data_IF_815386820583
#
_entry.id   IF_815386820583
#
_cell.length_a   1.000
_cell.length_b   1.000
_cell.length_c   1.000
_cell.angle_alpha   90.00
_cell.angle_beta   90.00
_cell.angle_gamma   90.00
#
_symmetry.space_group_name_H-M   'P 1'
#
loop_
_entity.id
_entity.type
_entity.pdbx_description
1 polymer ?
#
# COMPACT_ATOMS: atom_id res chain seq x y z
N UNK A 1 -3.60 6.69 1.89
CA UNK A 1 -2.95 6.67 0.95
C UNK A 1 -4.14 7.30 0.10
N UNK A 2 -3.91 8.21 -1.14
CA UNK A 2 -4.97 9.24 -1.93
C UNK A 2 -4.54 7.92 -3.24
N UNK A 3 -5.32 8.03 -4.01
CA UNK A 3 -5.49 7.39 -5.28
C UNK A 3 -6.75 8.48 -6.12
N UNK A 4 -5.78 7.97 -7.24
CA UNK A 4 -7.20 9.30 -8.54
C UNK A 4 -8.15 7.42 -9.05
N UNK A 5 -9.08 8.10 -9.08
CA UNK A 5 -10.09 7.10 -9.84
C UNK A 5 -9.23 6.50 -11.07
N UNK A 6 -9.35 4.69 -11.27
CA UNK A 6 -8.65 4.18 -12.12
C UNK A 6 -6.78 4.19 -12.23
N UNK A 7 -6.44 5.16 -11.69
CA UNK A 7 -5.09 5.20 -11.61
C UNK A 7 -4.19 4.48 -10.89
N UNK A 8 -2.87 3.90 -11.02
CA UNK A 8 -1.97 3.09 -10.57
C UNK A 8 -0.86 3.78 -9.72
N UNK A 9 -1.00 4.23 -8.04
CA UNK A 9 -0.55 4.40 -7.29
C UNK A 9 0.90 3.64 -6.47
N UNK A 10 2.18 3.85 -6.39
CA UNK A 10 3.08 3.08 -5.61
C UNK A 10 3.02 3.39 -4.61
N UNK A 11 2.93 2.33 -3.74
CA UNK A 11 3.36 2.09 -2.34
C UNK A 11 4.67 2.78 -1.70
N UNK A 12 4.86 3.75 -0.88
CA UNK A 12 6.20 3.95 -0.62
C UNK A 12 6.11 4.27 1.16
N UNK A 13 7.32 4.29 1.48
CA UNK A 13 7.17 3.63 3.33
C UNK A 13 7.00 5.03 3.83
N UNK A 14 6.33 5.98 3.16
CA UNK A 14 5.59 7.42 3.90
C UNK A 14 3.68 6.61 4.12
N UNK A 15 3.58 5.68 2.81
CA UNK A 15 1.85 4.84 3.34
C UNK A 15 1.70 4.21 3.95
N UNK A 16 3.41 2.81 4.06
CA UNK A 16 3.21 2.21 4.74
C UNK A 16 4.64 1.94 5.23
N UNK A 17 5.42 1.45 6.34
CA UNK A 17 6.78 0.77 6.76
C UNK A 17 6.46 -0.01 7.85
N UNK A 18 7.19 -1.52 7.86
CA UNK A 18 7.92 -1.73 9.16
C UNK A 18 9.20 -1.96 9.51
N UNK A 19 9.42 -1.43 10.17
CA UNK A 19 11.23 -1.75 10.81
C UNK A 19 11.64 -2.51 11.80
N UNK A 20 12.59 -3.30 12.20
CA UNK A 20 12.92 -3.82 13.16
C UNK A 20 14.91 -3.69 13.51
N UNK A 21 15.26 -3.49 14.27
CA UNK A 21 16.11 -2.97 14.86
C UNK A 21 17.19 -4.13 14.95
N UNK A 22 17.15 -5.87 14.80
CA UNK A 22 17.64 -6.97 14.76
C UNK A 22 17.41 -7.42 13.20
N UNK A 23 16.81 -7.07 12.40
CA UNK A 23 16.51 -7.60 11.03
C UNK A 23 16.30 -6.58 10.09
N UNK A 24 16.96 -6.90 8.72
CA UNK A 24 16.90 -5.98 7.93
C UNK A 24 15.76 -5.93 7.18
N UNK A 25 15.28 -5.18 5.94
CA UNK A 25 14.04 -4.89 5.58
C UNK A 25 13.72 -5.56 4.42
N UNK A 26 14.41 -6.58 4.23
CA UNK A 26 14.27 -7.70 3.49
C UNK A 26 13.84 -9.10 4.46
N UNK A 27 13.84 -8.68 5.33
CA UNK A 27 13.40 -10.19 6.85
C UNK A 27 12.39 -9.79 6.64
N UNK A 28 12.02 -8.72 6.84
CA UNK A 28 10.80 -8.02 7.20
C UNK A 28 9.11 -8.46 6.27
N UNK A 29 8.38 -9.02 6.77
CA UNK A 29 7.61 -9.79 5.32
C UNK A 29 6.46 -9.39 5.62
N UNK A 30 5.73 -8.49 4.80
CA UNK A 30 3.96 -7.93 4.67
C UNK A 30 3.32 -9.37 3.98
N UNK A 31 2.78 -10.33 5.07
CA UNK A 31 1.18 -10.92 4.45
C UNK A 31 -0.05 -10.21 4.16
N UNK A 32 -0.34 -10.28 3.11
CA UNK A 32 -1.72 -9.62 2.64
C UNK A 32 -2.95 -10.73 3.60
N UNK A 33 -3.84 -10.07 4.37
CA UNK A 33 -4.55 -10.45 4.99
C UNK A 33 -5.80 -10.46 4.36
N UNK A 34 -6.64 -9.27 3.74
CA UNK A 34 -7.55 -9.26 2.89
C UNK A 34 -7.15 -8.69 2.00
N UNK A 35 -7.34 -8.83 0.67
CA UNK A 35 -7.60 -7.78 -0.49
C UNK A 35 -7.95 -7.06 -0.75
N UNK A 36 -7.62 -5.62 -1.13
CA UNK A 36 -8.32 -4.48 -1.23
C UNK A 36 -10.21 -5.32 -2.42
N UNK A 37 -11.23 -4.26 -2.50
CA UNK A 37 -12.36 -4.23 -2.57
C UNK A 37 -12.23 -4.04 -3.79
N UNK A 38 -12.03 -2.80 -4.04
CA UNK A 38 -12.67 -2.23 -5.35
C UNK A 38 -11.13 -1.79 -6.43
N UNK A 39 -10.33 -2.38 -6.29
CA UNK A 39 -8.51 -1.89 -6.38
C UNK A 39 -7.97 -3.74 -6.79
N UNK A 40 -6.81 -3.26 -7.01
CA UNK A 40 -5.47 -4.44 -6.90
C UNK A 40 -4.20 -4.39 -6.22
N UNK A 41 -3.90 -4.97 -5.49
CA UNK A 41 -2.23 -4.74 -4.96
C UNK A 41 -1.59 -5.65 -5.43
N UNK A 42 -0.79 -5.31 -5.97
CA UNK A 42 0.09 -5.55 -6.74
C UNK A 42 1.42 -5.45 -6.60
N UNK A 43 2.74 -6.60 -7.12
CA UNK A 43 4.14 -6.69 -7.27
C UNK A 43 3.85 -6.78 -8.53
N UNK A 44 5.21 -5.49 -8.85
CA UNK A 44 5.10 -5.14 -10.20
C UNK A 44 3.57 -5.48 -11.25
N UNK A 45 4.00 -6.44 -12.22
CA UNK A 45 3.01 -6.94 -13.17
C UNK A 45 2.15 -8.00 -12.31
N UNK A 46 2.46 -8.23 -11.41
CA UNK A 46 1.60 -9.43 -10.53
C UNK A 46 0.77 -9.18 -9.22
N UNK A 47 -0.54 -9.47 -9.64
CA UNK A 47 -1.58 -9.02 -8.34
C UNK A 47 -0.99 -9.71 -7.36
N UNK A 48 -1.31 -9.07 -6.20
CA UNK A 48 -1.11 -10.08 -4.54
C UNK A 48 -2.67 -10.23 -4.26
N UNK A 49 -2.79 -11.49 -3.69
CA UNK A 49 -4.74 -11.64 -3.34
C UNK A 49 -3.97 -12.02 -2.08
N UNK A 50 -5.10 -12.16 -1.19
CA UNK A 50 -5.14 -12.56 0.32
C UNK A 50 -4.35 -14.41 0.72
N UNK A 51 -3.02 -14.10 1.34
CA UNK A 51 -2.53 -14.99 1.69
C UNK A 51 -0.91 -14.79 0.90
N UNK A 52 -0.92 -14.06 -0.02
CA UNK A 52 0.53 -13.32 -0.67
C UNK A 52 1.20 -12.46 0.21
N UNK A 53 2.63 -12.73 0.15
CA UNK A 53 3.92 -11.81 0.86
C UNK A 53 4.38 -11.27 -0.29
N UNK A 54 4.94 -9.77 0.43
CA UNK A 54 5.82 -9.07 -0.49
C UNK A 54 7.21 -8.52 1.06
N UNK A 55 8.10 -8.49 0.96
CA UNK A 55 9.13 -7.70 1.89
C UNK A 55 9.33 -6.46 1.89
N UNK A 56 9.92 -6.14 2.91
CA UNK A 56 9.98 -4.59 3.58
C UNK A 56 11.29 -3.52 2.01
N UNK A 57 11.63 -4.28 1.89
CA UNK A 57 12.81 -4.07 0.39
C UNK A 57 11.93 -3.78 -0.77
N UNK A 58 11.05 -5.00 -1.16
CA UNK A 58 10.45 -5.25 -2.23
C UNK A 58 9.42 -3.30 -2.09
N UNK A 59 8.95 -3.20 -1.09
CA UNK A 59 8.13 -1.65 -1.33
C UNK A 59 8.96 -0.69 -1.08
N UNK A 60 10.12 -0.53 -0.35
CA UNK A 60 11.27 0.53 -0.52
C UNK A 60 11.64 0.16 -1.64
N UNK A 61 12.02 -0.67 -2.71
CA UNK A 61 12.37 -0.68 -4.46
C UNK A 61 10.96 -0.12 -5.13
N UNK A 62 9.94 0.88 -4.51
CA UNK A 62 8.79 0.92 -5.22
C UNK A 62 8.19 0.33 -6.07
N UNK A 63 8.45 -1.10 -5.71
CA UNK A 63 7.96 -2.73 -6.09
C UNK A 63 6.09 -2.95 -5.90
N UNK A 64 5.31 -2.25 -5.11
CA UNK A 64 4.81 -2.87 -4.59
C UNK A 64 3.34 -1.61 -5.17
N UNK A 65 2.22 -1.82 -5.34
CA UNK A 65 1.64 -0.51 -6.33
C UNK A 65 0.12 -1.69 -5.99
N UNK A 66 -0.45 -0.08 -5.73
CA UNK A 66 -2.04 -0.59 -5.60
C UNK A 66 -2.92 0.22 -7.15
N UNK A 67 -3.93 -0.39 -7.53
CA UNK A 67 -4.52 -0.12 -8.86
C UNK A 67 -5.86 -0.20 -8.53
N UNK A 68 -6.59 1.14 -8.43
CA UNK A 68 -7.99 1.08 -8.74
C UNK A 68 -8.72 0.95 -9.91
N UNK A 69 -9.50 0.19 -9.88
CA UNK A 69 -10.67 -0.39 -10.90
C UNK A 69 -11.23 0.90 -11.69
N UNK A 70 -11.35 2.23 -11.18
CA UNK A 70 -12.55 3.11 -12.08
C UNK A 70 -13.44 3.03 -11.69
N UNK A 71 -14.16 2.03 -10.42
CA UNK A 71 -15.47 2.62 -10.16
C UNK A 71 -15.93 3.02 -9.02
N UNK A 72 -17.30 4.17 -9.36
CA UNK A 72 -17.06 5.60 -8.43
C UNK A 72 -17.48 5.30 -6.68
N UNK A 73 -16.32 5.07 -6.12
CA UNK A 73 -16.05 5.01 -4.57
C UNK A 73 -15.10 5.96 -4.63
N UNK A 74 -15.70 5.98 -2.94
CA UNK A 74 -14.56 6.95 -2.19
C UNK A 74 -13.61 6.67 -1.05
N UNK A 75 -13.65 5.18 -1.53
CA UNK A 75 -12.74 3.99 -0.07
C UNK A 75 -12.56 3.33 -1.13
N UNK A 76 -11.23 2.61 -0.34
CA UNK A 76 -10.59 1.08 -0.33
C UNK A 76 -9.39 0.89 0.80
N UNK A 77 -9.01 -0.42 1.03
CA UNK A 77 -8.60 -0.64 2.02
C UNK A 77 -7.98 -1.96 1.88
N UNK A 78 -6.93 -2.20 2.14
CA UNK A 78 -6.61 -3.89 2.40
C UNK A 78 -5.77 -3.67 3.72
N UNK A 79 -5.69 -4.97 4.22
CA UNK A 79 -5.11 -5.43 5.57
C UNK A 79 -4.11 -6.14 5.18
N UNK A 80 -3.21 -6.22 6.35
CA UNK A 80 -1.94 -6.81 6.47
C UNK A 80 -1.60 -7.24 7.75
N UNK A 81 -0.89 -8.20 7.75
CA UNK A 81 0.26 -8.46 9.16
C UNK A 81 1.86 -8.15 8.35
N UNK A 82 2.99 -8.07 9.61
CA UNK A 82 4.16 -8.09 9.46
C UNK A 82 4.84 -8.97 10.24
N UNK A 83 5.78 -10.03 9.95
CA UNK A 83 6.22 -11.02 10.47
C UNK A 83 8.52 -10.47 10.17
N UNK A 84 8.72 -11.08 11.09
CA UNK A 84 10.56 -11.00 10.98
C UNK A 84 11.19 -11.93 10.85
N UNK A 85 12.23 -12.61 10.16
CA UNK A 85 12.77 -13.54 10.71
C UNK A 85 13.27 -14.84 11.44
N UNK A 86 12.70 -14.30 12.92
CA UNK A 86 12.74 -14.86 14.16
C UNK A 86 11.38 -15.17 14.15
N UNK A 87 10.23 -15.03 13.25
CA UNK A 87 9.03 -15.40 13.44
C UNK A 87 8.08 -14.80 14.51
N UNK A 88 8.48 -13.40 15.01
CA UNK A 88 7.45 -12.35 15.85
C UNK A 88 6.96 -11.74 14.73
N UNK A 89 5.61 -11.64 15.29
CA UNK A 89 4.28 -10.93 14.02
C UNK A 89 3.67 -9.22 14.56
N UNK A 90 3.60 -8.42 14.11
CA UNK A 90 2.14 -7.88 14.66
C UNK A 90 1.21 -8.47 14.29
N UNK A 91 -0.10 -7.43 15.24
CA UNK A 91 -1.71 -7.54 14.84
C UNK A 91 -1.72 -7.42 13.51
N UNK A 92 -2.68 -7.84 13.02
CA UNK A 92 -3.42 -7.20 12.03
C UNK A 92 -3.80 -5.80 11.78
N UNK A 93 -3.00 -5.08 10.79
CA UNK A 93 -3.57 -3.78 10.48
C UNK A 93 -4.37 -3.18 9.24
N UNK A 94 -4.45 -2.38 8.97
CA UNK A 94 -5.41 -1.92 7.69
C UNK A 94 -4.42 -0.85 6.77
N UNK A 95 -4.68 -0.88 5.74
CA UNK A 95 -3.91 0.51 5.05
C UNK A 95 -5.31 1.24 4.57
N UNK A 96 -5.88 2.37 4.90
CA UNK A 96 -6.79 2.89 3.95
C UNK A 96 -6.46 3.48 3.11
N UNK A 97 -7.18 3.32 2.12
CA UNK A 97 -7.24 4.62 0.57
C UNK A 97 -8.32 4.99 0.39
N UNK A 98 -8.23 6.08 -0.14
CA UNK A 98 -9.19 7.63 -0.40
C UNK A 98 -8.45 7.71 -1.76
N UNK A 99 -10.03 7.24 -2.14
CA UNK A 99 -10.17 7.59 -3.94
C UNK A 99 -10.67 8.66 -4.12
N UNK A 100 -10.03 9.39 -5.07
CA UNK A 100 -10.50 11.39 -5.66
C UNK A 100 -10.86 11.22 -7.31
N UNK A 101 -11.53 11.88 -7.38
CA UNK A 101 -12.33 11.83 -9.02
C UNK A 101 -10.72 13.05 -9.58
N UNK A 102 -10.22 13.90 -8.78
CA UNK A 102 -9.73 15.04 -9.07
C UNK A 102 -8.20 15.05 -8.13
N UNK A 103 -6.93 15.42 -8.58
CA UNK A 103 -6.42 16.13 -7.71
C UNK A 103 -6.00 17.07 -6.94
N UNK A 104 -6.26 17.24 -6.11
CA UNK A 104 -6.51 18.74 -4.90
C UNK A 104 -5.84 19.79 -5.86
N UNK A 105 -6.62 20.69 -6.38
CA UNK A 105 -5.77 21.60 -7.48
C UNK A 105 -5.66 22.71 -5.94
N UNK A 106 -4.02 22.70 -5.91
CA UNK A 106 -3.64 24.04 -4.97
C UNK A 106 -3.26 24.77 -6.31
N UNK A 107 -4.39 25.95 -6.34
CA UNK A 107 -3.85 27.38 -7.01
C UNK A 107 -2.77 27.87 -6.24
N UNK A 108 -1.83 28.46 -6.60
CA UNK A 108 -1.00 29.34 -5.89
C UNK A 108 -2.03 30.52 -4.96
N UNK A 109 -1.83 30.52 -3.97
CA UNK A 109 -2.50 32.24 -3.42
C UNK A 109 -1.58 33.37 -4.21
N UNK A 110 -2.53 34.13 -5.07
CA UNK A 110 -2.11 35.05 -5.69
C UNK A 110 -1.27 36.28 -4.68
N UNK A 111 -0.27 36.42 -4.08
CA UNK A 111 0.18 37.40 -3.17
C UNK A 111 -0.31 38.89 -3.80
N UNK A 112 -1.49 39.67 -3.38
CA UNK A 112 -1.60 40.59 -3.10
C UNK A 112 -0.55 41.63 -2.93
#
# INVERSE_FOLDING_TARGET
LIVLVGQTTVLQPVHLRAADVDHAAADLTFTVVEAPSHGLLRRDATPLASGDTFSQAELDARRILYQHTGNAVATDSFSFRVADAAGATTPVESLHITVADQLPIFLPLVAQ
#
